data_IF_422919158908
#
_entry.id   IF_422919158908
#
_cell.length_a   1.000
_cell.length_b   1.000
_cell.length_c   1.000
_cell.angle_alpha   90.00
_cell.angle_beta   90.00
_cell.angle_gamma   90.00
#
_symmetry.space_group_name_H-M   'P 1'
#
loop_
_entity.id
_entity.type
_entity.pdbx_description
1 polymer ?
#
# COMPACT_ATOMS: atom_id res chain seq x y z
N UNK A 1 -0.55 1.64 28.19
CA UNK A 1 -0.47 2.31 27.07
C UNK A 1 0.80 2.77 26.32
N UNK A 2 1.26 2.04 25.45
CA UNK A 2 2.22 2.25 24.92
C UNK A 2 2.14 3.05 23.62
N UNK A 3 2.53 4.11 23.56
CA UNK A 3 2.47 5.16 22.81
C UNK A 3 2.84 4.92 21.32
N UNK A 4 2.55 5.53 20.39
CA UNK A 4 2.78 5.33 19.21
C UNK A 4 4.02 4.98 18.80
N UNK A 5 4.55 4.30 17.80
CA UNK A 5 6.00 3.82 17.74
C UNK A 5 5.94 4.64 16.64
N UNK A 6 6.84 5.44 17.09
CA UNK A 6 7.54 6.31 15.91
C UNK A 6 8.57 5.80 15.03
N UNK A 7 7.90 5.11 13.76
CA UNK A 7 8.18 3.80 13.05
C UNK A 7 9.04 4.04 11.88
N UNK A 8 10.70 4.78 12.39
CA UNK A 8 11.40 4.74 11.03
C UNK A 8 11.48 3.81 10.52
N UNK A 9 11.18 2.49 10.57
CA UNK A 9 10.75 1.98 9.33
C UNK A 9 9.74 2.11 8.62
N UNK A 10 8.53 2.89 8.67
CA UNK A 10 7.56 3.53 7.77
C UNK A 10 8.05 4.13 7.09
N UNK A 11 9.07 5.38 6.92
CA UNK A 11 9.95 6.35 6.56
C UNK A 11 10.73 5.63 5.43
N UNK A 12 11.83 4.50 5.56
CA UNK A 12 12.20 3.69 5.19
C UNK A 12 11.54 3.06 4.30
N UNK A 13 10.73 2.37 4.45
CA UNK A 13 9.76 1.78 3.25
C UNK A 13 9.17 2.66 2.51
N UNK A 14 8.50 3.77 2.50
CA UNK A 14 8.48 4.75 1.83
C UNK A 14 9.66 5.18 1.14
N UNK A 15 10.18 5.83 1.10
CA UNK A 15 11.51 5.37 0.41
C UNK A 15 11.93 4.77 -0.53
N UNK A 16 11.88 3.47 -0.14
CA UNK A 16 12.10 1.94 -1.20
C UNK A 16 11.42 1.89 -2.17
N UNK A 17 9.60 2.18 -1.62
CA UNK A 17 8.35 2.02 -2.55
C UNK A 17 8.42 3.19 -3.74
N UNK A 18 8.78 4.58 -3.13
CA UNK A 18 9.41 5.88 -4.21
C UNK A 18 10.53 5.35 -5.50
N UNK A 19 11.44 4.31 -4.87
CA UNK A 19 12.68 4.71 -5.45
C UNK A 19 12.39 3.49 -6.39
N UNK A 20 11.26 2.44 -5.83
CA UNK A 20 10.94 1.77 -6.85
C UNK A 20 9.51 2.29 -8.02
N UNK A 21 9.41 3.05 -7.82
CA UNK A 21 8.74 4.04 -8.89
C UNK A 21 7.28 4.11 -8.51
N UNK A 22 6.43 3.57 -6.97
CA UNK A 22 5.52 4.33 -6.32
C UNK A 22 5.14 6.00 -6.38
N UNK A 23 4.19 6.19 -6.33
CA UNK A 23 3.89 7.64 -6.38
C UNK A 23 2.72 7.96 -5.84
N UNK A 24 3.18 9.15 -4.75
CA UNK A 24 1.26 9.48 -4.10
C UNK A 24 0.33 9.59 -5.17
N UNK A 25 -1.02 9.19 -5.14
CA UNK A 25 -2.44 9.67 -6.15
C UNK A 25 -3.22 10.49 -5.33
N UNK A 26 -3.48 11.63 -5.57
CA UNK A 26 -5.18 11.73 -4.76
C UNK A 26 -6.19 10.49 -5.19
N UNK A 27 -5.95 9.84 -5.75
CA UNK A 27 -7.13 8.67 -6.13
C UNK A 27 -7.23 7.93 -5.05
N UNK A 28 -6.48 7.75 -4.47
CA UNK A 28 -6.52 6.48 -3.20
C UNK A 28 -7.60 7.16 -1.73
N UNK A 29 -8.50 6.14 -2.10
CA UNK A 29 -9.39 6.05 -1.01
C UNK A 29 -8.15 5.85 0.65
N UNK A 30 -8.59 7.20 1.06
CA UNK A 30 -8.01 7.21 2.90
C UNK A 30 -8.58 5.76 3.88
N UNK A 31 -8.13 5.13 4.23
CA UNK A 31 -8.46 4.37 5.80
C UNK A 31 -7.98 4.40 6.77
N UNK A 32 -8.95 4.45 7.64
CA UNK A 32 -8.72 4.43 9.04
C UNK A 32 -7.06 4.74 9.77
N UNK A 33 -6.06 5.06 10.52
CA UNK A 33 -5.05 5.24 10.69
C UNK A 33 -3.63 4.85 9.66
N UNK A 34 -4.25 4.81 8.49
CA UNK A 34 -3.52 5.76 7.09
C UNK A 34 -2.18 6.77 7.72
N UNK A 35 -0.90 6.37 7.34
CA UNK A 35 -0.20 7.21 7.55
C UNK A 35 0.50 7.77 5.84
N UNK A 36 0.61 6.88 5.40
CA UNK A 36 0.72 7.39 3.56
C UNK A 36 0.15 6.22 2.59
N UNK A 37 0.21 6.69 1.90
CA UNK A 37 -0.45 6.07 0.32
C UNK A 37 0.15 6.23 -0.89
N UNK A 38 0.32 5.33 -1.33
CA UNK A 38 1.53 5.35 -3.09
C UNK A 38 0.64 4.06 -3.68
N UNK A 39 0.97 4.17 -5.04
CA UNK A 39 0.94 4.03 -6.18
C UNK A 39 1.53 3.55 -7.33
N UNK A 40 1.35 2.78 -8.20
CA UNK A 40 2.16 2.33 -8.88
C UNK A 40 1.43 1.14 -10.14
N UNK A 41 1.67 1.60 -11.45
CA UNK A 41 1.17 1.00 -12.49
C UNK A 41 1.34 -0.08 -12.75
N UNK A 42 0.32 -1.29 -12.77
CA UNK A 42 1.38 -2.72 -12.88
C UNK A 42 1.07 -3.39 -14.39
N UNK A 43 -0.17 -2.49 -15.03
CA UNK A 43 -0.49 -2.69 -16.78
C UNK A 43 -1.10 -1.39 -17.11
N UNK A 44 -2.03 -1.55 -18.28
CA UNK A 44 -2.64 -0.09 -18.97
C UNK A 44 -4.33 -0.33 -18.25
N UNK A 45 -4.44 -1.27 -16.98
CA UNK A 45 -5.82 -1.44 -16.77
C UNK A 45 -5.75 -1.50 -14.76
N UNK A 46 -4.04 -2.22 -14.01
CA UNK A 46 -4.78 -1.99 -12.88
C UNK A 46 -3.35 -1.19 -12.05
N UNK A 47 -3.79 -0.94 -11.25
CA UNK A 47 -2.37 -0.25 -10.39
C UNK A 47 -2.03 -0.77 -9.19
N UNK A 48 -1.22 -0.97 -8.72
CA UNK A 48 -1.29 -1.32 -7.53
C UNK A 48 -0.82 -0.48 -6.07
N UNK A 49 -1.66 -0.51 -5.49
CA UNK A 49 -1.93 0.59 -4.04
C UNK A 49 -1.27 -0.07 -3.12
N UNK A 50 -0.13 0.41 -2.49
CA UNK A 50 0.31 0.23 -1.31
C UNK A 50 -0.33 1.27 0.01
N UNK A 51 -0.38 0.78 1.23
CA UNK A 51 -0.95 1.80 2.51
C UNK A 51 0.14 1.14 3.37
N UNK A 52 0.61 2.53 4.12
CA UNK A 52 1.24 2.41 5.45
C UNK A 52 0.25 2.74 6.64
N UNK A 53 0.52 2.22 7.83
CA UNK A 53 -0.72 2.26 8.68
C UNK A 53 0.31 2.77 10.18
N UNK A 54 -0.03 3.73 11.11
CA UNK A 54 0.52 3.64 12.16
C UNK A 54 0.89 3.23 13.15
N UNK A 55 0.31 1.64 13.15
CA UNK A 55 0.61 0.47 14.25
C UNK A 55 2.15 -0.19 13.27
N UNK A 56 2.19 0.38 12.47
CA UNK A 56 4.17 0.05 11.56
C UNK A 56 3.48 -0.99 10.50
N UNK A 57 2.00 -1.43 10.07
CA UNK A 57 1.66 -2.17 8.82
C UNK A 57 1.72 -1.67 8.07
N UNK A 58 2.12 -2.62 6.50
CA UNK A 58 2.03 -2.36 5.02
C UNK A 58 0.68 -3.29 4.96
N UNK A 59 -0.16 -2.47 3.85
CA UNK A 59 -1.11 -3.34 3.21
C UNK A 59 -0.89 -3.29 1.54
N UNK A 60 -1.57 -4.07 0.95
CA UNK A 60 -1.07 -3.91 -0.86
C UNK A 60 -2.12 -4.46 -1.49
N UNK A 61 -2.75 -4.00 -2.45
CA UNK A 61 -3.96 -3.95 -3.19
C UNK A 61 -3.71 -3.99 -4.76
N UNK A 62 -4.40 -4.88 -5.66
CA UNK A 62 -4.34 -4.57 -6.74
C UNK A 62 -6.01 -3.95 -7.22
N UNK A 63 -5.79 -2.85 -7.86
CA UNK A 63 -6.88 -1.83 -7.82
C UNK A 63 -6.72 -1.86 -9.55
N UNK A 64 -8.51 -1.27 -10.13
CA UNK A 64 -8.24 -0.99 -11.02
C UNK A 64 -8.47 0.87 -10.94
N UNK A 65 -7.53 1.16 -11.52
CA UNK A 65 -7.42 3.25 -11.60
C UNK A 65 -8.50 3.61 -11.30
N UNK A 66 -9.05 4.91 -10.38
CA UNK A 66 -10.49 5.56 -10.38
C UNK A 66 -10.68 6.06 -11.68
N UNK A 67 -9.80 6.27 -12.29
CA UNK A 67 -9.88 7.44 -13.72
C UNK A 67 -10.97 6.31 -14.50
N UNK A 68 -10.50 4.80 -14.64
CA UNK A 68 -11.37 4.08 -15.65
C UNK A 68 -12.35 2.95 -14.43
N UNK A 69 -12.56 3.81 -13.40
CA UNK A 69 -13.52 3.00 -12.41
C UNK A 69 -14.55 4.11 -12.42
N UNK A 70 -14.38 5.43 -13.23
CA UNK A 70 -15.37 6.52 -13.55
C UNK A 70 -16.39 5.24 -14.88
N UNK A 71 -15.65 4.74 -15.52
CA UNK A 71 -15.85 4.01 -16.56
C UNK A 71 -16.43 2.84 -16.54
N UNK A 72 -16.02 2.42 -15.35
CA UNK A 72 -16.46 0.36 -14.94
C UNK A 72 -16.52 0.56 -13.54
N UNK A 73 -17.70 0.12 -13.44
CA UNK A 73 -18.44 -0.26 -12.01
C UNK A 73 -18.13 -1.95 -11.49
N UNK A 74 -16.82 -1.75 -10.79
CA UNK A 74 -16.52 -2.95 -10.47
C UNK A 74 -15.32 -2.46 -9.07
N UNK A 75 -14.90 -3.52 -8.32
CA UNK A 75 -13.63 -3.44 -7.19
C UNK A 75 -12.59 -4.15 -7.18
N UNK A 76 -11.99 -4.25 -5.84
CA UNK A 76 -10.39 -4.31 -5.73
C UNK A 76 -10.00 -6.07 -5.49
N UNK A 77 -8.62 -6.18 -5.75
CA UNK A 77 -8.14 -7.73 -5.25
C UNK A 77 -6.88 -7.84 -4.54
N UNK A 78 -6.32 -8.44 -3.44
CA UNK A 78 -5.15 -8.51 -3.05
C UNK A 78 -4.17 -9.34 -3.20
N UNK A 79 -2.91 -8.32 -2.87
CA UNK A 79 -2.22 -8.70 -3.60
C UNK A 79 -0.53 -9.14 -2.92
N UNK A 80 -0.67 -10.27 -2.39
CA UNK A 80 0.37 -10.58 -1.08
C UNK A 80 1.44 -11.41 -1.21
N UNK A 81 1.99 -11.24 -2.64
CA UNK A 81 2.80 -11.99 -3.41
C UNK A 81 3.92 -11.31 -3.39
N UNK A 82 4.21 -10.23 -3.73
CA UNK A 82 5.67 -9.68 -3.72
C UNK A 82 6.02 -8.34 -2.55
N UNK A 83 5.11 -8.74 -1.40
CA UNK A 83 5.37 -7.84 -0.01
C UNK A 83 6.61 -9.21 0.67
N UNK A 84 6.60 -10.55 0.22
CA UNK A 84 7.50 -11.51 0.57
C UNK A 84 8.94 -11.47 0.54
N UNK A 85 9.30 -10.71 -0.78
CA UNK A 85 10.88 -10.77 -1.17
C UNK A 85 11.71 -9.48 -0.11
N UNK A 86 10.60 -8.67 0.37
CA UNK A 86 11.30 -7.82 1.65
C UNK A 86 11.16 -8.32 2.53
N UNK A 87 10.61 -9.59 3.16
CA UNK A 87 10.57 -10.33 4.42
C UNK A 87 12.30 -11.05 4.83
N UNK A 88 12.98 -10.15 4.83
CA UNK A 88 14.18 -10.64 5.24
C UNK A 88 13.86 -10.79 7.02
N UNK A 89 13.32 -10.10 7.40
CA UNK A 89 13.27 -10.39 9.28
C UNK A 89 11.94 -9.87 9.82
N UNK A 90 10.85 -10.12 9.65
CA UNK A 90 9.54 -9.72 10.95
C UNK A 90 8.44 -10.27 10.46
N UNK A 91 7.84 -11.51 11.41
CA UNK A 91 6.59 -11.87 11.05
C UNK A 91 5.27 -11.11 11.25
N UNK A 92 4.61 -11.13 10.25
CA UNK A 92 3.30 -10.35 10.26
C UNK A 92 2.22 -11.49 9.91
N UNK A 93 1.03 -11.01 11.12
CA UNK A 93 -0.19 -12.25 10.39
C UNK A 93 -1.26 -11.30 9.84
N UNK A 94 -1.20 -12.01 8.73
CA UNK A 94 -2.13 -11.65 7.95
C UNK A 94 -4.00 -11.64 8.36
N UNK A 95 -4.91 -10.56 8.49
CA UNK A 95 -6.30 -10.59 8.52
C UNK A 95 -7.07 -10.22 7.23
N UNK A 96 -7.53 -11.30 7.39
CA UNK A 96 -8.64 -11.92 5.91
C UNK A 96 -9.91 -10.75 6.34
#
# INVERSE_FOLDING_TARGET
>A
MIGPIWTPYLDRAKEVLIKEGFRDTPLQIWKPEQVFGLVKPLDDVYEIHVRGYQDGTLDAEIEVPREYLEHLTCGSHPYNHHLLEIQGNTRFLLKS
#
